data_IF_985235223029
#
_entry.id   IF_985235223029
#
_cell.length_a   1.000
_cell.length_b   1.000
_cell.length_c   1.000
_cell.angle_alpha   90.00
_cell.angle_beta   90.00
_cell.angle_gamma   90.00
#
_symmetry.space_group_name_H-M   'P 1'
#
loop_
_entity.id
_entity.type
_entity.pdbx_description
1 polymer ?
#
# COMPACT_ATOMS: atom_id res chain seq x y z
N UNK A 1 18.59 1.25 -18.92
CA UNK A 1 17.28 1.54 -18.24
C UNK A 1 17.71 2.78 -16.76
N UNK A 2 16.98 3.63 -16.62
CA UNK A 2 17.15 4.81 -15.88
C UNK A 2 15.58 4.91 -15.05
N UNK A 3 15.82 5.03 -13.25
CA UNK A 3 14.48 5.33 -12.73
C UNK A 3 14.22 6.95 -12.53
N UNK A 4 13.36 7.31 -12.37
CA UNK A 4 12.79 8.20 -11.51
C UNK A 4 11.60 8.04 -10.67
N UNK A 5 10.80 9.50 -10.22
CA UNK A 5 9.67 8.74 -9.34
C UNK A 5 9.22 10.06 -8.92
N UNK A 6 7.94 10.05 -8.86
CA UNK A 6 6.93 11.09 -8.71
C UNK A 6 5.79 11.07 -7.58
N UNK A 7 5.15 11.88 -7.49
CA UNK A 7 4.20 11.86 -6.02
C UNK A 7 2.85 11.00 -6.26
N UNK A 8 2.89 9.78 -5.42
CA UNK A 8 1.48 8.92 -5.61
C UNK A 8 0.22 9.66 -6.26
N UNK A 9 -0.79 9.25 -7.23
CA UNK A 9 -1.80 9.93 -7.50
C UNK A 9 -1.71 11.08 -8.62
N UNK A 10 -0.52 11.42 -8.90
CA UNK A 10 -0.16 11.89 -10.01
C UNK A 10 -0.41 11.56 -11.57
N UNK A 11 -1.12 12.67 -12.16
CA UNK A 11 -2.43 12.01 -13.68
C UNK A 11 -1.31 12.57 -14.40
N UNK A 12 -0.56 11.67 -14.73
CA UNK A 12 0.35 11.75 -16.08
C UNK A 12 -0.33 11.60 -17.82
N UNK A 13 0.53 11.53 -18.56
CA UNK A 13 0.07 10.83 -19.96
C UNK A 13 1.38 10.13 -20.79
N UNK A 14 0.87 9.10 -21.61
CA UNK A 14 1.62 8.04 -21.97
C UNK A 14 2.55 9.11 -23.02
N UNK A 15 4.16 8.71 -22.63
CA UNK A 15 5.29 9.49 -23.25
C UNK A 15 5.64 8.62 -23.71
N UNK A 16 6.43 8.68 -25.10
CA UNK A 16 7.40 7.27 -25.75
C UNK A 16 8.53 7.26 -24.87
N UNK A 17 9.29 6.27 -24.53
CA UNK A 17 10.49 5.64 -23.97
C UNK A 17 10.22 5.99 -22.31
N UNK A 18 8.87 6.18 -21.44
CA UNK A 18 8.82 6.55 -20.75
C UNK A 18 7.54 5.14 -19.99
N UNK A 19 7.40 4.81 -19.00
CA UNK A 19 6.52 3.33 -18.37
C UNK A 19 6.69 4.29 -16.86
N UNK A 20 5.28 4.38 -17.14
CA UNK A 20 5.08 4.86 -15.36
C UNK A 20 4.15 3.14 -15.11
N UNK A 21 4.88 3.09 -13.43
CA UNK A 21 4.38 1.83 -12.82
C UNK A 21 3.68 2.50 -11.27
N UNK A 22 2.40 1.83 -11.31
CA UNK A 22 2.01 2.15 -9.85
C UNK A 22 1.92 4.03 -10.03
N UNK A 23 1.80 4.67 -10.64
CA UNK A 23 2.23 6.25 -10.85
C UNK A 23 0.86 6.27 -12.35
N UNK A 24 0.71 7.28 -12.40
CA UNK A 24 0.35 8.32 -13.54
C UNK A 24 -1.42 8.40 -13.65
N UNK A 25 -2.31 7.30 -12.68
CA UNK A 25 -3.71 7.69 -12.70
C UNK A 25 -4.13 7.24 -13.53
N UNK A 26 -3.73 5.73 -14.08
CA UNK A 26 -3.83 5.29 -15.73
C UNK A 26 -3.59 3.95 -15.95
N UNK A 27 -4.25 3.47 -16.72
CA UNK A 27 -4.14 1.65 -17.22
C UNK A 27 -4.37 1.87 -18.59
N UNK A 28 -3.11 1.72 -19.37
CA UNK A 28 -3.02 1.68 -20.35
C UNK A 28 -1.35 1.67 -21.56
N UNK A 29 -1.34 2.13 -22.55
CA UNK A 29 -0.29 2.46 -22.89
C UNK A 29 1.16 3.08 -22.63
N UNK A 30 2.21 2.12 -22.08
CA UNK A 30 3.12 2.92 -21.12
C UNK A 30 2.45 3.53 -19.63
N UNK A 31 1.33 3.22 -19.03
CA UNK A 31 0.89 3.28 -17.66
C UNK A 31 0.15 2.47 -16.93
N UNK A 32 0.71 2.12 -16.33
CA UNK A 32 0.29 0.69 -15.26
C UNK A 32 -0.28 1.22 -13.63
N UNK A 33 -1.37 1.75 -13.70
CA UNK A 33 -1.67 1.98 -12.24
C UNK A 33 -2.84 1.75 -12.46
N UNK A 34 -3.60 0.57 -11.04
CA UNK A 34 -4.76 0.49 -10.36
C UNK A 34 -5.66 1.42 -9.66
N UNK A 35 -5.10 2.54 -9.05
CA UNK A 35 -5.98 3.26 -8.07
C UNK A 35 -6.58 4.05 -8.61
N UNK A 36 -7.87 3.95 -9.82
CA UNK A 36 -8.63 4.64 -9.81
C UNK A 36 -10.03 3.47 -10.09
N UNK A 37 -11.21 4.30 -10.42
CA UNK A 37 -12.52 3.74 -10.15
C UNK A 37 -12.59 2.66 -11.52
N UNK A 38 -12.10 2.90 -12.31
CA UNK A 38 -12.02 2.13 -13.79
C UNK A 38 -11.44 1.24 -14.08
N UNK A 39 -9.82 0.68 -13.27
CA UNK A 39 -8.95 0.23 -13.29
C UNK A 39 -10.10 -1.06 -13.19
N UNK A 40 -8.58 -2.23 -13.68
CA UNK A 40 -8.88 -3.65 -13.59
C UNK A 40 -8.79 -3.77 -12.19
N UNK A 41 -9.59 -5.50 -11.70
CA UNK A 41 -9.62 -5.75 -10.30
C UNK A 41 -8.33 -6.25 -10.36
N UNK A 42 -7.24 -5.78 -10.19
CA UNK A 42 -5.75 -6.39 -10.24
C UNK A 42 -4.72 -5.13 -9.78
N UNK A 43 -3.14 -5.94 -8.61
CA UNK A 43 -2.59 -4.72 -8.71
C UNK A 43 -1.74 -4.54 -9.30
N UNK A 44 -1.11 -3.32 -9.55
CA UNK A 44 0.44 -3.05 -10.46
C UNK A 44 0.92 -4.30 -10.90
N UNK A 45 1.53 -4.75 -10.01
CA UNK A 45 2.42 -5.69 -10.00
C UNK A 45 2.06 -7.09 -11.13
N UNK A 46 0.48 -7.35 -11.15
CA UNK A 46 -0.13 -8.44 -11.81
C UNK A 46 -0.20 -7.71 -13.10
N UNK A 47 -0.27 -6.34 -13.29
CA UNK A 47 -0.75 -5.29 -14.67
C UNK A 47 0.22 -5.28 -15.41
N UNK A 48 1.88 -5.02 -14.54
CA UNK A 48 2.87 -5.13 -15.19
C UNK A 48 3.34 -6.63 -15.87
N UNK A 49 3.67 -8.02 -15.44
CA UNK A 49 3.52 -8.96 -15.29
C UNK A 49 2.93 -9.19 -16.81
N UNK A 50 1.25 -8.95 -17.04
CA UNK A 50 0.02 -9.99 -17.82
C UNK A 50 0.06 -8.55 -19.35
N UNK A 51 0.58 -7.30 -19.01
CA UNK A 51 0.61 -6.68 -20.19
C UNK A 51 1.92 -5.72 -21.13
N UNK A 52 2.26 -7.07 -21.31
CA UNK A 52 3.91 -6.74 -21.68
C UNK A 52 3.49 -5.63 -22.96
N UNK A 53 3.01 -5.63 -23.75
CA UNK A 53 2.06 -4.78 -24.84
C UNK A 53 2.16 -3.40 -24.55
N UNK A 54 1.67 -3.09 -23.65
CA UNK A 54 1.27 -1.56 -23.28
C UNK A 54 3.00 -0.59 -22.35
N UNK A 55 3.91 -1.51 -22.60
CA UNK A 55 5.28 -1.72 -22.20
C UNK A 55 6.13 -1.15 -23.74
N UNK A 56 6.05 -2.83 -23.94
CA UNK A 56 6.33 -1.88 -25.38
C UNK A 56 6.28 -1.42 -26.29
N UNK A 57 4.61 -1.06 -26.48
CA UNK A 57 4.47 0.24 -27.25
C UNK A 57 4.98 1.57 -27.16
N UNK A 58 5.74 1.91 -25.55
CA UNK A 58 6.21 3.04 -25.75
C UNK A 58 7.62 3.03 -25.93
N UNK A 59 8.24 1.58 -26.34
CA UNK A 59 9.85 1.63 -26.51
C UNK A 59 10.09 1.23 -28.49
N UNK A 60 8.53 1.70 -29.02
CA UNK A 60 9.26 0.96 -30.54
C UNK A 60 9.08 2.03 -31.06
N UNK A 61 10.59 2.26 -32.02
CA UNK A 61 11.46 1.49 -32.57
C UNK A 61 12.15 2.10 -31.14
N UNK A 62 13.18 0.23 -30.89
CA UNK A 62 13.83 0.26 -29.85
C UNK A 62 14.32 1.59 -29.61
N UNK A 63 14.48 2.16 -28.42
CA UNK A 63 15.01 3.32 -27.79
C UNK A 63 16.31 3.15 -26.92
N UNK A 64 17.59 3.92 -27.20
CA UNK A 64 18.68 3.98 -26.50
C UNK A 64 18.87 3.91 -24.94
N UNK A 65 17.52 4.55 -24.70
CA UNK A 65 16.78 5.08 -23.23
C UNK A 65 15.38 4.68 -22.74
N UNK A 66 15.67 3.78 -21.88
CA UNK A 66 13.67 3.67 -21.12
C UNK A 66 13.69 4.15 -19.93
N UNK A 67 13.10 4.61 -19.93
CA UNK A 67 12.62 5.93 -18.02
C UNK A 67 11.45 5.20 -17.54
N UNK A 68 11.89 3.81 -16.38
CA UNK A 68 10.92 3.27 -15.52
C UNK A 68 10.63 4.49 -14.31
N UNK A 69 9.29 4.23 -14.36
CA UNK A 69 8.74 6.01 -13.29
C UNK A 69 8.07 5.02 -11.80
N UNK A 70 7.96 5.32 -10.97
CA UNK A 70 7.08 5.18 -9.72
C UNK A 70 7.17 6.12 -8.90
N UNK A 71 6.31 5.82 -7.52
CA UNK A 71 6.19 6.95 -6.78
C UNK A 71 7.52 7.23 -6.08
N UNK A 72 7.31 7.82 -5.43
CA UNK A 72 8.50 8.35 -4.14
C UNK A 72 8.19 7.10 -2.92
N UNK A 73 9.22 6.89 -2.60
CA UNK A 73 9.14 5.95 -1.93
C UNK A 73 8.19 4.30 -2.27
N UNK A 74 8.75 3.86 -3.04
CA UNK A 74 8.23 2.48 -3.69
C UNK A 74 7.45 1.68 -2.84
N UNK A 75 6.48 0.88 -2.88
CA UNK A 75 6.51 0.15 -1.74
C UNK A 75 6.21 -1.22 -2.58
N UNK A 76 5.58 -2.45 -2.01
CA UNK A 76 5.76 -3.71 -2.24
C UNK A 76 5.23 -3.78 -3.91
N UNK A 77 3.80 -3.06 -4.20
CA UNK A 77 3.42 -3.40 -5.67
C UNK A 77 4.27 -2.75 -6.82
N UNK A 78 4.66 -1.48 -6.56
CA UNK A 78 5.51 -0.74 -7.28
C UNK A 78 6.66 -1.31 -7.50
N UNK A 79 7.16 -2.12 -6.70
CA UNK A 79 8.60 -2.80 -6.76
C UNK A 79 8.76 -3.75 -7.36
N UNK A 80 7.36 -4.28 -7.25
CA UNK A 80 7.10 -5.71 -8.14
C UNK A 80 6.73 -5.35 -9.58
N UNK A 81 5.53 -4.12 -9.72
CA UNK A 81 5.76 -4.06 -11.02
C UNK A 81 7.41 -3.36 -12.00
N UNK A 82 8.38 -2.54 -11.18
CA UNK A 82 9.08 -2.09 -11.90
C UNK A 82 9.69 -3.66 -11.79
N UNK A 83 10.18 -4.72 -11.54
CA UNK A 83 10.68 -5.67 -11.40
C UNK A 83 10.09 -6.46 -12.58
N UNK A 84 8.63 -7.02 -12.92
CA UNK A 84 8.20 -7.30 -14.28
C UNK A 84 8.29 -6.54 -15.58
N UNK A 85 8.63 -5.64 -15.41
CA UNK A 85 8.92 -4.35 -16.34
C UNK A 85 9.88 -4.37 -16.65
N UNK A 86 11.24 -4.61 -15.67
CA UNK A 86 12.56 -5.54 -16.16
C UNK A 86 12.68 -6.46 -17.04
N UNK A 87 12.00 -7.21 -16.31
CA UNK A 87 11.96 -8.92 -17.11
C UNK A 87 11.30 -8.83 -18.42
N UNK A 88 9.82 -8.10 -18.85
CA UNK A 88 9.91 -8.29 -20.14
C UNK A 88 10.46 -6.95 -21.15
N UNK A 89 11.06 -6.41 -20.65
CA UNK A 89 12.01 -5.38 -21.08
C UNK A 89 13.29 -5.53 -22.01
N UNK A 90 13.72 -7.07 -21.03
CA UNK A 90 15.24 -7.43 -20.87
C UNK A 90 14.67 -8.72 -22.05
N UNK A 91 14.05 -9.01 -22.19
CA UNK A 91 13.41 -10.32 -23.01
C UNK A 91 13.42 -11.16 -22.44
N UNK A 92 13.24 -11.41 -21.12
CA UNK A 92 12.98 -12.48 -20.39
C UNK A 92 11.67 -13.01 -19.78
N UNK A 93 11.03 -14.69 -20.33
CA UNK A 93 9.65 -14.80 -20.35
C UNK A 93 9.56 -15.23 -18.70
N UNK A 94 8.04 -14.78 -18.34
CA UNK A 94 7.77 -15.41 -17.07
C UNK A 94 7.54 -16.93 -16.33
N UNK A 95 7.73 -16.84 -15.61
CA UNK A 95 7.85 -18.77 -15.29
C UNK A 95 6.92 -18.40 -13.92
N UNK A 96 6.20 -19.92 -14.15
CA UNK A 96 5.31 -20.14 -12.84
C UNK A 96 5.36 -19.28 -11.32
N UNK A 97 7.04 -19.06 -11.24
CA UNK A 97 7.17 -18.30 -9.90
C UNK A 97 6.88 -16.79 -9.61
N UNK A 98 7.05 -16.02 -11.15
CA UNK A 98 6.62 -14.73 -11.18
C UNK A 98 4.72 -14.43 -11.03
N UNK A 99 4.24 -15.83 -11.35
CA UNK A 99 2.80 -15.70 -11.07
C UNK A 99 2.44 -15.64 -9.69
N UNK A 100 2.82 -16.69 -9.12
CA UNK A 100 2.61 -17.06 -7.73
C UNK A 100 3.62 -15.59 -6.87
N UNK A 101 3.91 -14.72 -7.44
CA UNK A 101 4.49 -13.98 -6.43
C UNK A 101 3.48 -12.81 -6.77
N UNK A 102 3.29 -12.18 -7.83
CA UNK A 102 1.83 -11.19 -8.84
C UNK A 102 0.79 -11.49 -7.69
N UNK A 103 0.53 -12.65 -7.67
CA UNK A 103 -0.75 -13.12 -6.89
C UNK A 103 -0.84 -12.66 -5.07
N UNK A 104 0.67 -13.50 -4.68
CA UNK A 104 0.87 -12.68 -3.24
C UNK A 104 1.17 -10.87 -3.41
N UNK A 105 1.59 -10.56 -4.29
CA UNK A 105 1.83 -9.06 -3.77
C UNK A 105 0.23 -8.61 -3.58
N UNK A 106 -0.52 -8.91 -4.72
CA UNK A 106 -2.09 -8.30 -5.04
C UNK A 106 -2.72 -8.88 -3.58
N UNK A 107 -2.66 -10.08 -2.56
CA UNK A 107 -2.82 -9.90 -1.26
C UNK A 107 -2.76 -8.68 -0.42
N UNK A 108 -1.88 -8.75 -0.61
CA UNK A 108 -0.77 -7.73 0.46
C UNK A 108 -0.84 -6.10 -0.21
N UNK A 109 -1.37 -5.76 -1.34
CA UNK A 109 -1.72 -4.43 -1.80
C UNK A 109 -3.38 -4.41 -1.15
N UNK A 110 -4.35 -5.44 -1.79
CA UNK A 110 -5.71 -5.59 -1.01
C UNK A 110 -5.48 -5.27 0.58
N UNK A 111 -4.50 -5.79 1.16
CA UNK A 111 -4.79 -5.30 2.84
C UNK A 111 -4.48 -7.07 3.86
N UNK A 112 -4.41 -7.85 3.06
CA UNK A 112 -4.49 -9.28 3.27
C UNK A 112 -2.85 -9.45 4.41
N UNK A 113 -2.89 -8.67 5.15
CA UNK A 113 -1.97 -8.47 5.91
C UNK A 113 -1.72 -9.48 7.15
N UNK A 114 -2.56 -10.37 7.64
CA UNK A 114 -2.92 -10.56 9.17
C UNK A 114 -1.31 -11.88 9.26
N UNK A 115 -0.91 -11.85 10.48
CA UNK A 115 -0.29 -12.60 10.70
C UNK A 115 -0.71 -13.48 11.88
N UNK A 116 0.08 -14.75 12.10
CA UNK A 116 -0.03 -15.37 12.73
C UNK A 116 1.20 -15.42 14.18
N UNK A 117 0.68 -14.54 14.92
CA UNK A 117 2.11 -14.91 16.05
C UNK A 117 3.08 -15.96 16.15
N UNK A 118 2.38 -16.91 16.11
CA UNK A 118 3.01 -18.52 16.42
C UNK A 118 3.88 -18.67 14.82
N UNK A 119 3.74 -17.86 13.60
CA UNK A 119 4.22 -18.26 12.40
C UNK A 119 4.49 -16.52 12.04
N UNK A 120 5.41 -15.74 12.74
CA UNK A 120 4.93 -14.11 11.89
C UNK A 120 5.56 -14.11 10.69
N UNK A 121 6.77 -15.12 10.31
CA UNK A 121 7.59 -14.38 9.11
C UNK A 121 6.82 -14.75 7.71
N UNK A 122 6.68 -14.01 6.76
CA UNK A 122 6.44 -13.61 6.08
C UNK A 122 6.88 -12.73 4.97
N UNK A 123 7.00 -12.51 4.06
CA UNK A 123 7.59 -12.29 2.77
C UNK A 123 7.28 -10.70 3.18
N UNK A 124 5.98 -10.32 2.75
CA UNK A 124 5.60 -9.00 2.88
C UNK A 124 6.23 -8.02 3.99
N UNK A 125 6.53 -8.68 5.26
CA UNK A 125 7.26 -8.12 6.50
C UNK A 125 8.58 -8.39 6.37
N UNK A 126 9.16 -8.93 6.28
CA UNK A 126 11.05 -8.55 5.92
C UNK A 126 10.91 -8.02 4.54
N UNK A 127 10.05 -7.55 3.51
CA UNK A 127 10.22 -6.43 2.73
C UNK A 127 10.18 -4.96 3.29
N UNK A 128 9.08 -4.63 4.36
CA UNK A 128 8.93 -3.81 4.70
C UNK A 128 9.93 -3.62 6.01
N UNK A 129 10.76 -4.29 5.97
CA UNK A 129 11.94 -4.08 7.41
C UNK A 129 13.13 -3.98 6.58
N UNK A 130 13.59 -4.68 5.48
CA UNK A 130 14.59 -4.48 4.18
C UNK A 130 14.52 -2.71 4.21
N UNK A 131 13.15 -2.61 3.30
CA UNK A 131 12.80 -1.08 3.01
C UNK A 131 13.04 0.08 3.77
N UNK A 132 12.52 0.28 5.14
CA UNK A 132 12.96 0.56 6.63
C UNK A 132 14.57 0.82 6.80
N UNK A 133 15.03 0.16 6.68
CA UNK A 133 16.96 0.15 6.77
C UNK A 133 17.13 0.59 5.70
N UNK A 134 16.93 0.67 4.42
CA UNK A 134 17.89 0.83 2.88
C UNK A 134 17.11 2.58 3.05
N UNK A 135 16.17 3.04 3.47
CA UNK A 135 15.35 4.45 3.82
C UNK A 135 16.01 5.01 4.97
N UNK A 136 16.76 4.64 6.33
CA UNK A 136 17.74 5.34 6.80
C UNK A 136 18.61 5.68 6.55
N UNK A 137 19.24 5.20 5.83
CA UNK A 137 20.51 5.54 5.07
C UNK A 137 21.09 7.17 4.34
N UNK A 138 19.66 7.55 4.05
CA UNK A 138 19.66 9.40 3.65
C UNK A 138 18.52 10.26 4.14
N UNK A 139 18.48 11.28 3.95
CA UNK A 139 17.21 12.56 4.19
C UNK A 139 17.33 12.62 2.55
N UNK A 140 17.67 13.04 1.60
CA UNK A 140 17.04 12.95 0.34
C UNK A 140 16.16 11.72 0.01
N UNK A 141 14.97 12.42 -0.38
CA UNK A 141 13.76 11.45 -1.26
C UNK A 141 13.66 10.70 -2.15
N UNK A 142 14.91 11.13 -3.60
CA UNK A 142 15.64 10.40 -4.76
C UNK A 142 16.76 9.24 -4.12
N UNK A 143 17.39 9.98 -3.54
CA UNK A 143 18.36 8.40 -3.00
C UNK A 143 17.54 7.76 -2.02
N UNK A 144 17.10 7.94 -1.17
CA UNK A 144 15.81 6.85 -0.62
C UNK A 144 15.03 6.11 -1.51
N UNK A 145 14.19 6.67 -2.16
CA UNK A 145 13.32 6.20 -3.16
C UNK A 145 14.18 5.17 -3.67
N UNK A 146 14.99 5.41 -4.86
CA UNK A 146 16.38 4.39 -5.42
C UNK A 146 16.92 4.01 -4.04
N UNK A 147 17.46 3.58 -3.10
CA UNK A 147 18.01 2.95 -2.66
C UNK A 147 16.87 1.67 -1.85
N UNK A 148 15.58 1.82 -1.63
CA UNK A 148 14.50 1.05 -1.36
C UNK A 148 14.15 0.37 -3.03
N UNK A 149 14.05 1.18 -4.05
CA UNK A 149 14.01 -0.20 -5.08
C UNK A 149 15.24 -0.84 -5.36
N UNK A 150 16.51 -0.54 -5.34
CA UNK A 150 17.41 -1.65 -5.29
C UNK A 150 17.06 -2.36 -4.34
N UNK A 151 17.37 -2.48 -2.92
CA UNK A 151 16.38 -3.28 -1.96
C UNK A 151 15.83 -4.48 -2.58
N UNK A 152 14.71 -3.54 -2.73
CA UNK A 152 13.41 -4.74 -2.97
C UNK A 152 13.72 -4.88 -4.63
N UNK A 153 13.93 -4.88 -5.37
CA UNK A 153 14.24 -5.65 -6.27
C UNK A 153 15.36 -6.77 -6.12
N UNK A 154 16.59 -6.51 -5.43
CA UNK A 154 17.21 -7.68 -4.48
C UNK A 154 16.83 -9.15 -3.79
N UNK A 155 15.64 -8.53 -3.24
CA UNK A 155 14.74 -8.92 -2.01
C UNK A 155 13.37 -9.46 -2.89
N UNK A 156 12.90 -9.98 -4.08
CA UNK A 156 12.43 -9.88 -5.13
C UNK A 156 12.82 -10.99 -5.65
N UNK A 157 14.25 -11.00 -6.46
CA UNK A 157 14.97 -11.55 -6.87
C UNK A 157 15.50 -13.26 -5.88
N UNK A 158 15.57 -12.74 -4.66
CA UNK A 158 15.75 -14.09 -3.57
C UNK A 158 14.18 -14.70 -3.69
N UNK A 159 13.14 -14.37 -3.35
CA UNK A 159 11.75 -14.50 -3.73
C UNK A 159 11.76 -15.60 -4.59
N UNK A 160 11.37 -15.13 -5.92
CA UNK A 160 11.72 -15.63 -7.45
C UNK A 160 12.38 -16.92 -6.78
N UNK A 161 13.48 -16.98 -6.41
CA UNK A 161 14.69 -17.98 -6.88
C UNK A 161 13.99 -19.22 -5.44
N UNK A 162 13.82 -18.65 -4.20
CA UNK A 162 13.26 -19.73 -3.52
C UNK A 162 11.77 -19.91 -4.15
N UNK A 163 10.78 -19.67 -4.86
CA UNK A 163 10.30 -19.95 -5.47
C UNK A 163 10.17 -21.30 -6.63
N UNK A 164 11.19 -20.91 -7.41
CA UNK A 164 12.36 -21.88 -8.39
C UNK A 164 12.22 -22.89 -7.31
N UNK A 165 12.96 -22.85 -7.04
CA UNK A 165 13.42 -23.93 -5.78
C UNK A 165 12.37 -25.13 -5.32
N UNK A 166 11.10 -24.16 -5.67
CA UNK A 166 9.94 -25.05 -5.28
C UNK A 166 9.28 -24.74 -4.05
N UNK A 167 9.55 -24.28 -3.22
CA UNK A 167 9.44 -23.31 -1.87
C UNK A 167 8.12 -23.02 -1.83
N UNK A 168 7.42 -23.35 -0.93
CA UNK A 168 6.04 -22.90 -0.79
C UNK A 168 6.31 -21.39 0.36
N UNK A 169 5.72 -20.26 -0.61
CA UNK A 169 5.29 -19.42 -0.01
C UNK A 169 4.96 -19.16 1.20
N UNK A 170 4.13 -19.58 1.79
CA UNK A 170 3.63 -20.16 3.59
C UNK A 170 4.23 -21.07 4.02
N UNK A 171 4.85 -21.75 3.33
CA UNK A 171 6.23 -22.13 4.37
C UNK A 171 6.49 -21.87 5.95
N UNK A 172 6.71 -21.73 6.93
CA UNK A 172 7.49 -21.04 7.78
C UNK A 172 8.94 -21.38 7.55
N UNK A 173 9.65 -22.03 6.56
CA UNK A 173 10.83 -22.98 6.71
C UNK A 173 11.23 -22.13 4.76
N UNK A 174 10.20 -20.67 4.32
CA UNK A 174 10.41 -20.19 2.93
C UNK A 174 11.84 -19.35 3.43
N UNK A 175 12.12 -18.89 4.09
CA UNK A 175 13.55 -18.07 4.30
C UNK A 175 14.72 -18.41 5.29
N UNK A 176 14.87 -19.97 5.49
CA UNK A 176 15.67 -20.75 6.35
C UNK A 176 17.05 -20.49 5.80
N UNK A 177 17.12 -21.03 4.42
CA UNK A 177 18.50 -20.58 3.96
C UNK A 177 18.94 -19.25 3.57
N UNK A 178 18.05 -18.56 3.84
CA UNK A 178 18.56 -17.07 3.57
C UNK A 178 19.08 -16.13 4.46
N UNK A 179 20.16 -16.84 5.25
CA UNK A 179 21.05 -16.48 6.18
C UNK A 179 21.16 -14.50 5.87
N UNK A 180 21.13 -14.23 4.95
CA UNK A 180 21.62 -12.23 4.64
C UNK A 180 19.82 -11.68 4.90
N UNK A 181 18.41 -12.64 5.44
CA UNK A 181 17.80 -12.02 5.83
C UNK A 181 17.32 -11.98 7.39
N UNK A 182 18.65 -12.85 7.82
CA UNK A 182 18.34 -13.11 9.57
C UNK A 182 17.90 -11.98 10.20
N UNK A 183 19.02 -10.87 10.32
CA UNK A 183 18.41 -9.26 10.65
C UNK A 183 17.26 -8.47 10.94
N UNK A 184 16.16 -9.37 9.61
CA UNK A 184 14.70 -9.00 9.15
C UNK A 184 14.30 -10.25 9.96
N UNK A 185 14.60 -10.89 10.01
CA UNK A 185 13.68 -11.86 11.03
C UNK A 185 13.89 -11.70 12.28
N UNK A 186 14.84 -11.40 12.95
CA UNK A 186 15.02 -11.35 14.40
C UNK A 186 14.47 -10.03 14.93
N UNK A 187 14.20 -8.55 13.64
CA UNK A 187 13.59 -7.21 13.63
C UNK A 187 12.00 -7.72 13.92
N UNK A 188 11.43 -8.82 13.20
CA UNK A 188 9.91 -9.57 12.93
C UNK A 188 10.01 -9.30 14.27
N UNK A 189 9.93 -10.33 15.07
CA UNK A 189 10.21 -11.26 16.25
C UNK A 189 9.83 -9.85 17.46
N UNK A 190 11.00 -8.94 17.18
CA UNK A 190 11.20 -7.74 18.03
C UNK A 190 10.39 -7.04 18.16
N UNK A 191 9.95 -6.90 16.91
CA UNK A 191 8.30 -5.57 16.66
C UNK A 191 7.16 -6.29 17.41
N UNK A 192 6.99 -7.26 18.07
CA UNK A 192 6.06 -7.81 18.69
C UNK A 192 6.08 -7.18 20.23
N UNK A 193 7.14 -7.00 20.51
CA UNK A 193 7.15 -6.44 21.57
C UNK A 193 6.50 -4.63 21.88
N UNK A 194 7.41 -4.04 20.68
CA UNK A 194 6.57 -2.85 20.62
C UNK A 194 5.11 -2.59 19.75
N UNK A 195 4.50 -3.83 19.20
CA UNK A 195 3.08 -3.74 19.03
C UNK A 195 2.22 -3.74 20.27
N UNK A 196 2.24 -4.76 21.07
CA UNK A 196 2.23 -5.07 22.77
C UNK A 196 2.51 -3.85 23.95
N UNK A 197 3.64 -2.82 23.62
CA UNK A 197 3.33 -1.41 23.66
C UNK A 197 2.30 -0.55 23.46
N UNK A 198 2.28 -0.45 22.07
CA UNK A 198 1.54 0.35 21.47
C UNK A 198 0.01 0.11 21.38
N UNK A 199 -0.44 -1.29 21.46
CA UNK A 199 -1.62 -1.65 22.04
C UNK A 199 -1.95 -1.35 23.52
N UNK A 200 -1.07 -1.31 23.92
CA UNK A 200 -1.86 -0.17 25.66
C UNK A 200 -2.19 1.26 26.03
N UNK A 201 -1.57 2.00 24.63
CA UNK A 201 -1.91 3.13 24.41
C UNK A 201 -2.94 3.45 22.87
N UNK A 202 -3.27 2.45 22.80
CA UNK A 202 -3.87 2.38 21.27
C UNK A 202 -5.49 2.13 22.18
N UNK A 203 -6.80 3.06 21.45
CA UNK A 203 -8.15 3.07 22.00
C UNK A 203 -8.59 1.86 21.13
N UNK A 204 -9.23 0.87 21.94
CA UNK A 204 -9.89 -0.09 21.89
C UNK A 204 -11.51 -0.07 21.84
N UNK A 205 -12.09 -0.34 21.15
CA UNK A 205 -13.27 -0.11 20.88
C UNK A 205 -14.09 -0.73 19.84
N UNK A 206 -15.60 -0.54 19.80
CA UNK A 206 -16.23 -1.09 18.64
C UNK A 206 -16.88 -0.62 17.93
N UNK A 207 -17.01 -0.33 16.18
CA UNK A 207 -17.30 0.39 16.04
C UNK A 207 -18.42 -0.37 14.32
N UNK A 208 -19.66 0.86 14.13
CA UNK A 208 -20.81 0.18 13.39
C UNK A 208 -20.45 0.79 11.99
N UNK A 209 -20.14 -0.46 11.08
CA UNK A 209 -19.16 -0.12 9.29
C UNK A 209 -20.45 -0.49 8.51
N UNK A 210 -20.38 0.46 7.63
CA UNK A 210 -21.42 -0.33 6.39
C UNK A 210 -21.23 -1.64 5.97
N UNK A 211 -22.04 -2.50 5.45
CA UNK A 211 -21.87 -3.89 5.35
C UNK A 211 -23.03 -4.49 4.08
N UNK A 212 -22.81 -4.24 2.88
CA UNK A 212 -23.88 -3.67 1.68
C UNK A 212 -25.31 -3.04 1.81
N UNK A 213 -26.23 -3.28 2.26
CA UNK A 213 -27.25 -2.67 2.49
C UNK A 213 -27.68 -2.31 4.06
N UNK A 214 -26.90 -2.80 4.88
CA UNK A 214 -26.83 -2.93 6.31
C UNK A 214 -25.78 -2.50 7.24
N UNK A 215 -25.56 -2.79 8.20
CA UNK A 215 -23.98 -2.40 9.18
C UNK A 215 -23.96 -3.36 9.88
N UNK A 216 -22.87 -3.58 10.11
CA UNK A 216 -21.75 -4.51 11.19
C UNK A 216 -21.01 -3.89 12.03
N UNK A 217 -21.33 -4.56 13.19
CA UNK A 217 -20.57 -4.35 14.49
C UNK A 217 -19.17 -4.83 14.58
N UNK A 218 -17.69 -3.99 14.56
CA UNK A 218 -16.65 -4.67 14.42
C UNK A 218 -15.71 -4.24 15.36
N UNK A 219 -14.36 -4.89 15.72
CA UNK A 219 -13.96 -4.32 16.63
C UNK A 219 -12.66 -3.69 15.90
N UNK A 220 -12.45 -2.80 16.83
CA UNK A 220 -11.79 -1.27 16.31
C UNK A 220 -10.33 -0.88 17.44
N UNK A 221 -9.39 -0.53 16.55
CA UNK A 221 -8.24 0.05 17.27
C UNK A 221 -8.25 1.69 16.80
N UNK A 222 -8.17 2.52 17.30
CA UNK A 222 -7.21 3.87 17.14
C UNK A 222 -5.82 4.23 17.63
N UNK A 223 -5.02 4.52 16.94
CA UNK A 223 -3.93 4.89 17.78
C UNK A 223 -2.82 6.16 16.93
N UNK A 224 -2.44 6.65 17.96
CA UNK A 224 -1.34 7.62 17.35
C UNK A 224 0.12 7.71 17.64
N UNK A 225 0.67 7.94 16.72
CA UNK A 225 2.55 7.05 16.24
C UNK A 225 2.16 5.68 16.97
N UNK A 226 2.15 4.80 15.89
CA UNK A 226 2.61 3.28 16.86
C UNK A 226 4.32 3.41 16.33
N UNK A 227 4.66 2.85 17.73
CA UNK A 227 6.34 2.63 17.82
C UNK A 227 6.56 0.69 17.00
N UNK A 228 5.83 0.46 16.62
CA UNK A 228 5.59 -0.73 15.33
C UNK A 228 5.55 -0.60 14.20
N UNK A 229 6.45 -0.99 13.45
CA UNK A 229 6.41 -1.01 11.95
C UNK A 229 5.73 -1.66 11.76
N UNK A 230 5.09 -2.81 12.02
CA UNK A 230 4.37 -3.85 11.62
C UNK A 230 2.65 -3.89 12.19
N UNK A 231 2.40 -2.51 13.30
CA UNK A 231 1.55 -2.81 13.88
C UNK A 231 0.56 -3.35 13.00
N UNK A 232 -0.12 -2.45 11.83
CA UNK A 232 -0.98 -3.33 11.35
C UNK A 232 -1.49 -4.39 11.51
N UNK A 233 -0.50 -5.17 10.85
CA UNK A 233 -0.62 -6.72 10.54
C UNK A 233 0.01 -7.41 11.58
N UNK A 234 0.05 -7.21 13.03
CA UNK A 234 -0.22 -7.75 14.35
C UNK A 234 -1.41 -7.27 14.48
N UNK A 235 -2.14 -6.06 14.42
CA UNK A 235 -3.54 -5.93 14.93
C UNK A 235 -4.27 -7.01 14.17
N UNK A 236 -3.88 -6.97 12.94
CA UNK A 236 -5.27 -7.54 11.70
C UNK A 236 -5.45 -9.33 12.06
N UNK A 237 -3.76 -10.01 12.80
CA UNK A 237 -3.68 -11.31 13.40
C UNK A 237 -4.05 -11.59 15.61
N UNK A 238 -4.45 -10.11 16.05
CA UNK A 238 -4.64 -10.29 17.62
C UNK A 238 -5.99 -10.93 17.61
N UNK A 239 -6.71 -11.99 17.13
CA UNK A 239 -7.83 -12.61 17.32
C UNK A 239 -8.36 -12.71 18.79
N UNK A 240 -7.28 -12.89 19.90
CA UNK A 240 -7.01 -12.98 21.64
C UNK A 240 -7.16 -11.75 21.90
N UNK A 241 -7.26 -11.02 21.43
CA UNK A 241 -7.71 -9.36 21.82
C UNK A 241 -9.18 -8.99 21.17
N UNK A 242 -8.99 -9.42 19.83
CA UNK A 242 -9.99 -8.87 18.80
C UNK A 242 -11.78 -9.22 19.55
N UNK A 243 -11.83 -10.38 20.04
CA UNK A 243 -13.07 -10.78 20.67
C UNK A 243 -13.47 -12.24 19.61
N UNK A 244 -14.16 -12.34 19.27
CA UNK A 244 -14.70 -13.14 18.07
C UNK A 244 -14.18 -13.10 16.75
N UNK A 245 -13.31 -11.52 16.32
CA UNK A 245 -13.38 -11.83 14.78
C UNK A 245 -11.76 -12.22 15.18
N UNK A 246 -11.08 -12.61 13.61
CA UNK A 246 -9.92 -13.09 13.87
C UNK A 246 -8.93 -12.16 13.50
N UNK A 247 -9.05 -10.44 13.92
CA UNK A 247 -8.31 -9.67 14.85
C UNK A 247 -9.04 -8.39 14.33
N UNK A 248 -8.35 -7.21 14.47
CA UNK A 248 -8.84 -5.83 14.52
C UNK A 248 -9.76 -5.53 13.04
N UNK A 249 -11.13 -5.50 13.22
CA UNK A 249 -11.43 -5.44 11.62
C UNK A 249 -11.25 -4.40 11.07
N UNK A 250 -11.15 -3.02 12.13
CA UNK A 250 -11.23 -1.47 11.93
C UNK A 250 -9.89 -0.88 12.27
N UNK A 251 -9.03 -0.48 11.62
CA UNK A 251 -7.45 0.60 12.50
C UNK A 251 -8.06 1.80 12.06
N UNK A 252 -7.96 2.65 13.20
CA UNK A 252 -7.47 4.00 12.71
C UNK A 252 -5.93 4.63 12.91
N UNK A 253 -4.92 4.67 12.17
CA UNK A 253 -3.62 4.51 12.29
C UNK A 253 -2.98 6.43 12.68
N UNK A 254 -3.05 7.33 12.98
CA UNK A 254 -2.52 8.37 12.36
C UNK A 254 -0.85 8.37 13.07
N UNK A 255 -0.34 8.21 11.66
CA UNK A 255 1.44 7.75 11.69
C UNK A 255 2.15 9.00 12.01
N UNK A 256 1.80 10.19 11.74
CA UNK A 256 2.37 11.68 12.33
C UNK A 256 1.36 12.46 12.03
N UNK A 257 1.35 13.72 12.19
CA UNK A 257 0.27 15.13 12.82
C UNK A 257 -0.17 15.05 11.24
N UNK A 258 0.02 14.79 10.02
CA UNK A 258 -0.23 15.22 9.20
C UNK A 258 -1.04 13.92 8.13
N UNK A 259 -0.71 13.03 8.73
CA UNK A 259 -1.34 11.64 7.93
C UNK A 259 -1.62 10.54 8.74
N UNK A 260 -2.97 9.93 8.25
CA UNK A 260 -3.76 9.21 8.95
C UNK A 260 -4.16 8.21 7.99
N UNK A 261 -4.31 6.81 8.58
CA UNK A 261 -5.00 5.73 7.30
C UNK A 261 -5.82 5.35 8.47
N UNK A 262 -6.86 5.33 7.58
CA UNK A 262 -8.28 4.43 8.24
C UNK A 262 -8.57 3.31 7.10
N UNK A 263 -8.01 1.89 8.08
CA UNK A 263 -8.50 0.60 7.02
C UNK A 263 -9.61 0.00 7.77
N UNK A 264 -10.07 -0.83 6.61
CA UNK A 264 -11.08 -2.10 7.59
C UNK A 264 -10.30 -3.27 6.93
N UNK A 265 -10.53 -4.86 7.18
CA UNK A 265 -9.87 -6.03 6.63
C UNK A 265 -10.66 -6.28 5.55
N UNK A 266 -10.02 -6.46 4.28
CA UNK A 266 -10.80 -6.95 3.16
C UNK A 266 -11.53 -7.08 2.56
N UNK A 267 -11.30 -8.75 3.55
CA UNK A 267 -12.34 -9.76 3.10
C UNK A 267 -13.55 -9.70 4.92
N UNK A 268 -13.64 -8.71 5.41
CA UNK A 268 -14.44 -8.54 6.72
C UNK A 268 -16.19 -8.43 6.50
N UNK A 269 -16.48 -7.40 5.34
CA UNK A 269 -17.55 -7.68 4.49
C UNK A 269 -17.73 -5.99 4.44
N UNK A 270 -17.19 -5.46 5.60
CA UNK A 270 -17.57 -4.01 5.74
C UNK A 270 -16.89 -3.18 4.52
N UNK A 271 -17.08 -1.78 4.62
CA UNK A 271 -16.50 -0.35 3.93
C UNK A 271 -16.51 0.56 4.67
N UNK A 272 -15.29 1.36 4.16
CA UNK A 272 -15.18 2.76 4.70
C UNK A 272 -15.60 3.65 3.26
N UNK A 273 -16.44 3.51 2.38
CA UNK A 273 -17.50 4.18 1.31
C UNK A 273 -18.31 5.45 2.18
N UNK A 274 -17.81 6.39 1.47
CA UNK A 274 -18.17 7.43 1.88
C UNK A 274 -17.35 8.32 3.03
N UNK A 275 -16.74 7.69 3.31
CA UNK A 275 -15.75 8.19 4.75
C UNK A 275 -14.85 9.11 3.83
N UNK A 276 -14.26 9.21 3.09
CA UNK A 276 -13.14 9.76 2.26
C UNK A 276 -14.05 11.09 1.90
N UNK A 277 -14.92 11.18 1.35
CA UNK A 277 -15.78 12.50 0.72
C UNK A 277 -16.37 12.73 2.32
N UNK A 278 -16.32 12.16 3.36
CA UNK A 278 -16.47 13.42 4.70
C UNK A 278 -15.44 14.16 4.83
N UNK A 279 -14.05 13.13 4.87
CA UNK A 279 -13.01 14.10 5.14
C UNK A 279 -12.36 14.74 4.14
N UNK A 280 -12.42 14.84 2.97
CA UNK A 280 -12.49 15.68 1.96
C UNK A 280 -13.19 16.92 2.07
N UNK A 281 -14.04 16.81 2.37
CA UNK A 281 -15.44 17.87 2.27
C UNK A 281 -15.18 18.77 3.75
N UNK A 282 -14.30 18.26 4.87
CA UNK A 282 -13.68 18.68 6.18
C UNK A 282 -12.30 19.79 5.78
N UNK A 283 -11.61 18.59 5.00
CA UNK A 283 -10.53 19.47 4.69
C UNK A 283 -10.29 20.51 3.96
N UNK A 284 -11.05 20.47 2.65
CA UNK A 284 -11.63 21.34 2.09
C UNK A 284 -12.01 22.80 2.47
N UNK A 285 -13.53 22.51 3.68
CA UNK A 285 -13.72 23.74 4.31
C UNK A 285 -12.10 24.47 5.26
N UNK A 286 -11.20 23.80 5.67
CA UNK A 286 -10.66 24.12 6.70
C UNK A 286 -9.25 24.83 5.67
N UNK A 287 -9.32 24.33 4.71
CA UNK A 287 -8.18 24.89 3.35
C UNK A 287 -8.41 26.12 3.06
N UNK A 288 -9.30 26.36 2.64
CA UNK A 288 -10.28 27.59 2.42
C UNK A 288 -10.29 28.54 3.29
N UNK A 289 -10.58 27.94 4.99
CA UNK A 289 -10.46 29.30 6.17
C UNK A 289 -8.93 30.10 6.21
N UNK A 290 -7.49 28.55 6.02
CA UNK A 290 -6.54 29.01 6.12
C UNK A 290 -5.44 29.27 4.85
N UNK A 291 -6.20 29.48 3.81
CA UNK A 291 -5.61 30.13 2.76
C UNK A 291 -4.77 28.99 2.23
N UNK A 292 -5.01 27.66 2.31
CA UNK A 292 -4.55 26.72 1.95
C UNK A 292 -4.96 26.16 0.53
N UNK A 293 -5.25 26.74 -0.24
CA UNK A 293 -6.37 25.73 -1.25
C UNK A 293 -5.65 24.81 -2.46
N UNK A 294 -5.69 23.76 -2.76
CA UNK A 294 -5.33 22.88 -3.02
C UNK A 294 -5.51 23.19 -4.70
N UNK A 295 -4.62 23.47 -5.73
CA UNK A 295 -4.51 23.89 -7.06
C UNK A 295 -3.59 22.55 -8.10
N UNK A 296 -4.19 22.85 -9.21
CA UNK A 296 -3.59 21.62 -10.09
C UNK A 296 -4.88 20.62 -10.69
N UNK A 297 -4.60 19.89 -11.49
CA UNK A 297 -5.38 18.75 -12.12
C UNK A 297 -5.83 17.88 -11.17
N UNK A 298 -6.96 17.81 -10.94
CA UNK A 298 -7.64 16.71 -10.41
C UNK A 298 -7.34 15.44 -10.67
N UNK A 299 -7.23 14.27 -9.28
CA UNK A 299 -6.77 13.47 -9.68
C UNK A 299 -8.23 12.08 -10.29
N UNK A 300 -8.12 11.37 -11.01
CA UNK A 300 -9.08 10.48 -11.83
C UNK A 300 -10.28 10.16 -10.76
N UNK A 301 -11.40 10.57 -11.06
CA UNK A 301 -12.51 10.41 -10.00
C UNK A 301 -12.58 11.22 -8.80
N UNK A 302 -12.10 12.43 -8.56
CA UNK A 302 -11.87 13.32 -7.62
C UNK A 302 -12.21 14.69 -8.24
N UNK A 303 -12.33 15.44 -6.96
CA UNK A 303 -12.74 16.91 -6.94
C UNK A 303 -11.58 18.09 -7.05
N UNK A 304 -10.41 17.36 -6.73
CA UNK A 304 -9.13 17.98 -6.06
C UNK A 304 -8.14 17.14 -6.30
N UNK A 305 -6.97 17.88 -6.87
CA UNK A 305 -5.76 17.46 -6.90
C UNK A 305 -5.00 16.47 -6.19
N UNK A 306 -5.05 16.59 -4.79
CA UNK A 306 -4.54 15.65 -3.92
C UNK A 306 -5.47 15.52 -2.61
N UNK A 307 -6.44 14.43 -3.07
CA UNK A 307 -7.65 14.53 -1.91
C UNK A 307 -7.26 13.33 -0.88
N UNK A 308 -8.31 13.40 -0.51
CA UNK A 308 -8.35 11.96 0.32
C UNK A 308 -8.26 10.44 0.19
N UNK A 309 -7.62 9.67 -0.28
CA UNK A 309 -7.80 8.33 -1.51
C UNK A 309 -8.54 7.93 -0.18
N UNK A 310 -9.58 7.07 -0.93
CA UNK A 310 -10.83 6.17 -0.17
C UNK A 310 -10.60 4.87 -1.07
N UNK A 311 -9.81 4.72 -1.99
CA UNK A 311 -10.19 3.44 -1.94
C UNK A 311 -10.65 2.68 -2.84
N UNK A 312 -11.20 3.80 -4.11
CA UNK A 312 -12.43 3.51 -4.61
C UNK A 312 -11.78 2.58 -5.94
N UNK A 313 -10.80 2.20 -5.94
CA UNK A 313 -10.48 1.32 -7.00
C UNK A 313 -11.33 0.16 -7.15
N UNK A 314 -11.46 -1.08 -7.55
CA UNK A 314 -11.83 -2.01 -7.76
C UNK A 314 -11.44 -3.23 -6.88
N UNK A 315 -10.28 -3.02 -7.44
CA UNK A 315 -8.99 -4.01 -5.59
C UNK A 315 -9.47 -3.26 -4.41
N UNK A 316 -8.95 -2.41 -4.07
CA UNK A 316 -9.54 -2.05 -2.65
C UNK A 316 -11.07 -1.93 -1.99
N UNK A 317 -11.93 -1.70 -3.21
CA UNK A 317 -12.94 -2.02 -2.46
C UNK A 317 -13.45 -0.95 -1.57
N UNK A 318 -13.39 0.26 -1.57
CA UNK A 318 -13.19 1.10 -0.44
C UNK A 318 -12.76 0.44 1.11
N UNK A 319 -11.86 -0.03 1.00
CA UNK A 319 -11.21 -0.85 2.48
C UNK A 319 -10.49 0.44 3.07
N UNK A 320 -9.70 1.18 2.41
CA UNK A 320 -8.62 2.43 2.48
C UNK A 320 -9.09 3.29 2.64
N UNK A 321 -8.76 4.18 3.43
CA UNK A 321 -8.83 5.79 3.59
C UNK A 321 -7.39 6.58 3.85
N UNK A 322 -6.71 6.77 3.08
CA UNK A 322 -5.16 7.36 3.29
C UNK A 322 -5.60 9.33 3.40
N UNK A 323 -4.32 9.78 3.94
CA UNK A 323 -4.67 11.28 3.80
C UNK A 323 -4.11 11.30 2.28
N UNK A 324 -4.23 13.12 1.91
CA UNK A 324 -3.24 13.97 1.22
C UNK A 324 -2.15 13.53 1.08
N UNK A 325 -1.30 13.48 -0.63
CA UNK A 325 0.35 13.53 -0.26
C UNK A 325 1.01 14.54 0.33
N UNK A 326 0.77 16.16 -0.18
CA UNK A 326 0.41 17.18 0.79
C UNK A 326 0.83 17.07 2.25
N UNK A 327 -0.34 16.17 2.64
CA UNK A 327 -0.69 16.07 4.49
C UNK A 327 -1.89 16.59 4.65
N UNK A 328 -2.43 16.36 5.58
CA UNK A 328 -4.13 16.44 5.94
C UNK A 328 -3.88 18.19 6.72
N UNK A 329 -4.37 19.20 6.59
CA UNK A 329 -4.40 20.09 7.08
C UNK A 329 -5.26 19.77 8.61
N UNK A 330 -6.81 18.68 9.04
CA UNK A 330 -7.44 18.41 9.71
C UNK A 330 -6.61 17.72 10.56
N UNK A 331 -6.73 17.88 11.99
CA UNK A 331 -5.65 17.38 13.14
C UNK A 331 -6.38 16.09 13.46
N UNK A 332 -5.64 15.13 14.22
CA UNK A 332 -5.85 13.85 14.85
C UNK A 332 -7.37 13.91 15.12
N UNK A 333 -7.58 15.12 15.88
CA UNK A 333 -8.76 15.09 16.81
C UNK A 333 -9.73 15.26 15.94
N UNK A 334 -9.94 16.42 14.71
CA UNK A 334 -10.70 16.51 13.68
C UNK A 334 -10.92 15.34 12.94
N UNK A 335 -9.62 14.63 12.60
CA UNK A 335 -9.90 13.42 11.76
C UNK A 335 -11.09 12.69 12.26
N UNK A 336 -10.56 12.36 13.90
CA UNK A 336 -11.55 11.75 14.54
C UNK A 336 -12.81 12.10 14.57
N UNK A 337 -13.28 13.24 14.77
CA UNK A 337 -14.39 13.89 15.20
C UNK A 337 -15.46 13.62 14.14
N UNK A 338 -14.37 13.84 12.57
CA UNK A 338 -14.99 13.28 11.21
C UNK A 338 -15.70 11.60 11.70
N UNK A 339 -14.71 11.29 11.30
CA UNK A 339 -14.99 9.40 11.38
C UNK A 339 -16.58 9.01 11.97
N UNK A 340 -16.78 9.83 13.54
CA UNK A 340 -17.11 9.45 14.78
C UNK A 340 -18.92 9.93 14.03
N UNK A 341 -18.67 11.29 13.87
CA UNK A 341 -19.60 11.24 12.53
C UNK A 341 -20.63 10.53 11.69
N UNK A 342 -19.55 10.38 11.07
CA UNK A 342 -20.15 9.60 9.76
C UNK A 342 -20.26 8.42 10.22
N UNK A 343 -19.73 7.45 10.97
CA UNK A 343 -20.39 6.20 11.84
C UNK A 343 -22.06 6.79 12.28
N UNK A 344 -22.03 7.88 12.76
CA UNK A 344 -23.70 7.70 13.06
C UNK A 344 -24.53 8.34 12.30
N UNK A 345 -24.02 9.26 11.07
CA UNK A 345 -25.00 9.40 9.95
C UNK A 345 -25.20 8.27 9.50
N UNK A 346 -24.68 7.55 8.93
CA UNK A 346 -24.80 6.09 8.26
C UNK A 346 -25.04 6.44 6.95
N UNK A 347 -24.44 7.11 6.42
CA UNK A 347 -24.55 7.29 4.75
C UNK A 347 -23.29 6.93 4.33
#
# INVERSE_FOLDING_TARGET
MTYDFIHKGSVTSAEVGKIYIDVGNHFGPGQLDHHHATAPHTCTARLALDHPDYMHSQIRPALPEIQLITHWYPDLDAISGVYFARLHLQGFSPSPAHSLWADYVCQVDRGETVLDPAQPITPYLLFILSLQRASESDTDPKTISTAMLAEGLDFIDTVIAQLEAGNDLKSPDFFKECNHLQADIDAVRADWQHYLNDLKRAEQFECRLPEGQGFKTVPALWIEGPTSSLFKAWARGDAKRAGQAPGFVFLGIQVNPQRAILSVMPDSGVTLKGLGEALEQAETTKRQQIGKIRTGKNRTGYDSPDPWYDGRSPLHAYTIVDAPHEGSVLSSTEIRQVFEQWIKTGQ
#
